data_IF_882945981725
#
_entry.id   IF_882945981725
#
_cell.length_a   1.000
_cell.length_b   1.000
_cell.length_c   1.000
_cell.angle_alpha   90.00
_cell.angle_beta   90.00
_cell.angle_gamma   90.00
#
_symmetry.space_group_name_H-M   'P 1'
#
loop_
_entity.id
_entity.type
_entity.pdbx_description
1 polymer ?
#
# COMPACT_ATOMS: atom_id res chain seq x y z
N UNK A 1 17.67 24.34 -24.12
CA UNK A 1 17.31 23.24 -23.83
C UNK A 1 16.49 22.43 -24.91
N UNK A 2 16.70 22.02 -26.23
CA UNK A 2 15.64 21.51 -27.08
C UNK A 2 14.72 20.18 -26.28
N UNK A 3 13.81 20.90 -26.17
CA UNK A 3 12.83 19.24 -25.69
C UNK A 3 12.67 18.64 -26.99
N UNK A 4 13.00 17.26 -27.03
CA UNK A 4 12.54 16.54 -28.25
C UNK A 4 11.12 16.20 -27.98
N UNK A 5 10.31 16.63 -28.84
CA UNK A 5 8.63 16.50 -28.90
C UNK A 5 8.62 15.30 -29.71
N UNK A 6 8.16 14.15 -29.46
CA UNK A 6 7.78 13.00 -30.16
C UNK A 6 6.16 13.60 -30.84
N UNK A 7 6.19 12.89 -32.09
CA UNK A 7 5.14 13.29 -33.26
C UNK A 7 3.73 12.48 -32.27
N UNK A 8 3.17 13.29 -32.57
CA UNK A 8 1.16 13.01 -31.64
C UNK A 8 0.39 12.37 -33.16
N UNK A 9 -0.36 11.88 -32.88
CA UNK A 9 -1.33 10.82 -33.68
C UNK A 9 -1.83 12.16 -34.61
N UNK A 10 -2.04 13.54 -34.16
CA UNK A 10 -3.12 14.51 -35.28
C UNK A 10 -1.89 15.10 -36.43
N UNK A 11 -0.31 15.00 -35.65
CA UNK A 11 1.18 14.93 -36.77
C UNK A 11 1.16 14.37 -37.67
N UNK A 12 1.10 13.02 -37.28
CA UNK A 12 0.61 11.93 -38.39
C UNK A 12 -0.35 11.82 -39.36
N UNK A 13 -1.46 12.30 -38.70
CA UNK A 13 -2.34 12.47 -40.07
C UNK A 13 -2.09 13.47 -40.92
N UNK A 14 -1.63 14.45 -40.23
CA UNK A 14 -1.33 15.87 -41.17
C UNK A 14 -0.55 15.40 -42.00
N UNK A 15 0.77 14.84 -41.73
CA UNK A 15 1.82 14.03 -42.71
C UNK A 15 1.16 13.42 -43.60
N UNK A 16 0.57 12.09 -43.73
CA UNK A 16 -0.54 11.72 -44.73
C UNK A 16 -0.95 12.71 -45.50
N UNK A 17 -1.97 13.30 -44.83
CA UNK A 17 -2.83 14.70 -45.91
C UNK A 17 -1.71 15.10 -46.56
N UNK A 18 -0.73 15.44 -45.97
CA UNK A 18 0.30 16.22 -46.78
C UNK A 18 1.26 15.76 -47.66
N UNK A 19 1.42 14.29 -47.50
CA UNK A 19 2.03 13.29 -48.67
C UNK A 19 1.25 12.96 -49.66
N UNK A 20 -0.04 13.09 -49.90
CA UNK A 20 -1.20 12.63 -50.51
C UNK A 20 -1.19 14.14 -51.21
N UNK A 21 -1.06 15.06 -50.90
CA UNK A 21 -1.48 16.31 -51.63
C UNK A 21 0.03 17.01 -52.50
N UNK A 22 1.42 15.81 -52.20
CA UNK A 22 2.70 16.38 -52.80
C UNK A 22 3.22 17.29 -52.18
N UNK A 23 3.40 17.70 -51.20
CA UNK A 23 4.02 18.64 -51.01
C UNK A 23 5.55 17.88 -50.21
N UNK A 24 6.60 19.19 -50.18
CA UNK A 24 7.51 18.98 -50.27
C UNK A 24 8.10 18.89 -48.88
N UNK A 25 8.73 18.07 -48.63
CA UNK A 25 9.83 17.78 -46.79
C UNK A 25 10.10 18.78 -46.60
N UNK A 26 10.55 20.15 -46.52
CA UNK A 26 10.38 21.49 -46.15
C UNK A 26 8.97 21.75 -45.54
N UNK A 27 8.18 22.09 -46.77
CA UNK A 27 6.64 22.35 -46.40
C UNK A 27 6.17 21.65 -45.12
N UNK A 28 6.27 20.16 -45.05
CA UNK A 28 5.90 19.24 -43.90
C UNK A 28 6.53 20.00 -42.68
N UNK A 29 7.73 20.01 -43.04
CA UNK A 29 8.61 20.18 -41.51
C UNK A 29 8.30 21.82 -41.05
N UNK A 30 8.34 22.67 -41.65
CA UNK A 30 7.50 23.92 -41.29
C UNK A 30 6.48 23.97 -40.82
N UNK A 31 5.31 23.66 -41.35
CA UNK A 31 3.99 23.40 -40.98
C UNK A 31 4.16 22.48 -39.13
N UNK A 32 4.95 22.09 -39.34
CA UNK A 32 4.97 21.19 -38.09
C UNK A 32 5.80 21.33 -37.39
N UNK A 33 6.56 22.49 -37.62
CA UNK A 33 7.34 23.04 -36.51
C UNK A 33 8.51 22.21 -36.34
N UNK A 34 8.85 21.00 -36.76
CA UNK A 34 9.91 20.37 -36.57
C UNK A 34 11.04 19.97 -38.33
N UNK A 35 12.17 19.13 -37.61
CA UNK A 35 13.44 19.21 -38.63
C UNK A 35 12.63 18.04 -39.64
N UNK A 36 13.34 18.53 -40.70
CA UNK A 36 13.34 17.81 -42.14
C UNK A 36 13.83 16.43 -41.84
N UNK A 37 14.67 16.59 -41.18
CA UNK A 37 15.26 15.14 -40.85
C UNK A 37 14.61 14.01 -40.03
N UNK A 38 13.85 14.68 -39.22
CA UNK A 38 12.72 14.00 -38.07
C UNK A 38 11.51 13.55 -39.06
N UNK A 39 10.75 14.31 -39.86
CA UNK A 39 9.96 13.33 -40.85
C UNK A 39 10.62 12.54 -41.69
N UNK A 40 11.64 12.76 -42.66
CA UNK A 40 12.06 11.87 -43.33
C UNK A 40 11.96 10.49 -42.86
N UNK A 41 13.01 10.83 -41.54
CA UNK A 41 12.85 9.24 -40.54
C UNK A 41 11.80 8.67 -40.24
N UNK A 42 10.38 9.74 -40.10
CA UNK A 42 9.45 9.03 -39.06
C UNK A 42 8.80 8.17 -40.35
N UNK A 43 8.87 9.02 -41.70
CA UNK A 43 7.73 8.21 -43.36
C UNK A 43 9.01 7.17 -43.53
N UNK A 44 10.21 6.77 -43.56
CA UNK A 44 11.19 5.89 -43.82
C UNK A 44 10.60 4.83 -42.74
N UNK A 45 10.85 5.02 -41.79
CA UNK A 45 11.00 3.80 -40.37
C UNK A 45 9.05 3.09 -40.64
N UNK A 46 7.85 4.37 -40.60
CA UNK A 46 6.79 3.69 -40.86
C UNK A 46 5.84 3.59 -42.25
N UNK A 47 6.66 3.41 -43.22
CA UNK A 47 5.62 3.17 -44.60
C UNK A 47 5.78 1.79 -44.25
N UNK A 48 4.73 1.26 -44.96
CA UNK A 48 4.07 -0.17 -45.08
C UNK A 48 4.20 -0.50 -46.09
N UNK A 49 4.19 -1.77 -46.99
CA UNK A 49 4.04 -2.10 -48.38
C UNK A 49 2.37 -2.80 -48.21
N UNK A 50 1.92 -1.97 -49.00
CA UNK A 50 1.04 -1.44 -49.73
C UNK A 50 0.55 -2.81 -51.11
N UNK A 51 1.26 -2.78 -51.57
CA UNK A 51 1.06 -4.02 -53.14
C UNK A 51 2.11 -4.73 -53.33
N UNK A 52 2.63 -5.77 -53.46
CA UNK A 52 3.81 -6.08 -53.97
C UNK A 52 4.03 -6.01 -55.69
N UNK A 53 5.00 -5.66 -56.42
CA UNK A 53 4.83 -6.05 -57.67
C UNK A 53 5.62 -7.08 -57.76
N UNK A 54 5.23 -7.00 -60.09
CA UNK A 54 5.97 -8.37 -60.05
C UNK A 54 7.21 -8.36 -60.41
N UNK A 55 8.28 -7.01 -60.35
CA UNK A 55 9.82 -7.02 -59.98
C UNK A 55 9.74 -6.86 -58.33
N UNK A 56 10.42 -7.75 -58.32
CA UNK A 56 10.57 -7.69 -56.15
C UNK A 56 12.05 -7.48 -55.92
N UNK A 57 13.17 -7.10 -56.98
CA UNK A 57 14.10 -6.59 -56.79
C UNK A 57 14.72 -5.57 -57.05
N UNK A 58 14.06 -4.48 -57.83
CA UNK A 58 14.07 -3.35 -58.52
C UNK A 58 13.53 -2.20 -57.70
N UNK A 59 13.91 -1.22 -56.84
CA UNK A 59 13.49 -0.37 -56.32
C UNK A 59 12.47 0.89 -57.25
N UNK A 60 11.54 1.69 -56.73
CA UNK A 60 11.04 2.18 -57.57
C UNK A 60 11.62 3.51 -56.96
N UNK A 61 12.68 4.91 -58.10
CA UNK A 61 12.97 6.07 -57.81
C UNK A 61 12.76 6.65 -56.54
N UNK A 62 11.31 7.11 -56.66
CA UNK A 62 10.13 7.16 -55.90
C UNK A 62 10.67 7.04 -54.51
N UNK A 63 10.90 5.36 -54.06
CA UNK A 63 10.61 5.13 -53.05
C UNK A 63 12.43 4.95 -52.12
N UNK A 64 13.35 5.37 -53.10
CA UNK A 64 14.32 5.76 -52.52
C UNK A 64 14.84 7.02 -52.44
N UNK A 65 14.07 7.99 -53.14
CA UNK A 65 14.23 9.64 -52.35
C UNK A 65 12.57 10.12 -51.82
N UNK A 66 12.63 11.14 -50.96
CA UNK A 66 11.62 11.93 -50.68
C UNK A 66 10.35 12.12 -51.83
N UNK A 67 8.97 11.60 -51.37
CA UNK A 67 8.39 11.15 -50.39
C UNK A 67 8.45 9.96 -49.75
N UNK A 68 9.45 8.88 -50.68
CA UNK A 68 9.67 7.43 -49.75
C UNK A 68 8.46 6.08 -49.68
N UNK A 69 7.25 7.11 -50.67
CA UNK A 69 6.17 6.46 -50.05
C UNK A 69 5.27 6.44 -51.80
N UNK A 70 4.28 5.72 -52.18
CA UNK A 70 3.34 5.91 -53.55
C UNK A 70 1.99 6.90 -52.57
N UNK A 71 1.89 7.18 -51.99
CA UNK A 71 0.63 8.50 -51.35
C UNK A 71 0.12 8.89 -52.25
N UNK A 72 0.60 9.70 -52.87
CA UNK A 72 0.17 10.43 -54.35
C UNK A 72 0.89 10.33 -55.91
N UNK A 73 1.18 8.91 -55.83
CA UNK A 73 2.10 8.39 -56.92
C UNK A 73 0.35 8.30 -58.04
N UNK A 74 0.47 8.66 -58.93
CA UNK A 74 -0.07 8.22 -60.16
C UNK A 74 -0.55 6.92 -60.40
N UNK A 75 0.72 6.11 -60.68
CA UNK A 75 1.05 5.22 -61.05
C UNK A 75 0.72 3.64 -60.47
N UNK A 76 -0.18 3.90 -58.83
CA UNK A 76 -0.58 3.27 -58.44
C UNK A 76 -1.63 2.43 -58.88
N UNK A 77 -2.22 3.11 -59.38
CA UNK A 77 -3.77 2.57 -59.83
C UNK A 77 -3.84 2.01 -60.76
N UNK A 78 -2.49 2.11 -61.75
CA UNK A 78 -2.06 1.37 -63.41
C UNK A 78 -1.35 0.43 -62.86
N UNK A 79 -0.44 -0.40 -64.31
CA UNK A 79 0.38 -1.72 -63.49
C UNK A 79 1.58 -0.93 -63.14
N UNK A 80 1.88 -0.37 -62.15
CA UNK A 80 3.56 -0.46 -61.54
C UNK A 80 3.96 -1.41 -61.42
N UNK A 81 5.06 -1.83 -62.43
CA UNK A 81 5.74 -3.22 -61.71
C UNK A 81 6.69 -2.86 -60.23
N UNK A 82 6.51 -2.27 -59.55
CA UNK A 82 7.53 -2.03 -58.06
C UNK A 82 6.80 -2.25 -57.06
N UNK A 83 7.38 -2.62 -56.06
CA UNK A 83 6.79 -2.49 -54.84
C UNK A 83 5.84 -1.21 -54.69
N UNK A 84 4.92 -1.14 -54.11
CA UNK A 84 4.10 -0.08 -53.71
C UNK A 84 4.54 0.24 -51.91
N UNK A 85 4.67 1.38 -51.72
CA UNK A 85 4.58 1.66 -49.84
C UNK A 85 3.63 3.02 -49.70
N UNK A 86 3.02 2.85 -48.88
CA UNK A 86 2.44 4.29 -48.17
C UNK A 86 2.53 4.07 -46.97
N UNK A 87 2.63 5.67 -46.51
CA UNK A 87 2.75 5.84 -44.98
C UNK A 87 1.01 6.12 -44.49
N UNK A 88 0.65 5.50 -43.89
CA UNK A 88 -0.39 5.26 -42.71
C UNK A 88 0.05 6.12 -41.60
N UNK A 89 -0.90 6.99 -40.78
CA UNK A 89 -0.71 7.74 -39.76
C UNK A 89 -1.22 6.82 -38.65
N UNK A 90 -2.59 6.00 -39.05
CA UNK A 90 -3.13 5.02 -37.82
C UNK A 90 -1.71 3.74 -37.44
N UNK A 91 -1.13 2.96 -38.60
CA UNK A 91 -0.51 2.08 -38.57
C UNK A 91 1.42 2.38 -37.56
N UNK A 92 1.51 3.76 -38.67
CA UNK A 92 2.18 4.78 -37.92
C UNK A 92 2.70 4.93 -36.30
N UNK A 93 1.51 5.57 -36.07
CA UNK A 93 0.12 5.46 -34.32
C UNK A 93 1.01 4.15 -33.64
N UNK A 94 0.78 3.50 -33.91
CA UNK A 94 0.19 1.74 -33.30
C UNK A 94 1.34 1.56 -33.32
N UNK A 95 2.60 1.75 -34.23
CA UNK A 95 4.12 0.83 -34.04
C UNK A 95 4.93 1.99 -33.25
N UNK A 96 4.76 3.37 -33.19
CA UNK A 96 5.49 4.40 -32.29
C UNK A 96 4.80 3.53 -30.74
N UNK A 97 3.48 3.64 -30.40
CA UNK A 97 3.14 3.18 -28.79
C UNK A 97 4.35 1.76 -28.96
N UNK A 98 3.62 0.67 -29.58
CA UNK A 98 4.26 -0.57 -29.11
C UNK A 98 5.63 -0.30 -29.13
N UNK A 99 6.63 0.54 -29.94
CA UNK A 99 8.28 0.77 -29.83
C UNK A 99 7.92 1.17 -28.53
N UNK A 100 7.00 2.42 -28.15
CA UNK A 100 7.35 3.13 -26.52
C UNK A 100 7.15 1.80 -25.56
N UNK A 101 6.45 1.04 -25.30
CA UNK A 101 6.16 -0.23 -24.82
C UNK A 101 7.16 -1.05 -24.72
N UNK A 102 7.74 -1.73 -25.71
CA UNK A 102 8.90 -2.40 -25.83
C UNK A 102 9.87 -2.03 -25.57
N UNK A 103 10.53 -0.62 -25.79
CA UNK A 103 11.66 0.36 -24.88
C UNK A 103 11.60 0.28 -23.43
N UNK A 104 10.24 0.03 -22.99
CA UNK A 104 10.12 0.01 -21.27
C UNK A 104 10.03 -0.93 -20.69
N UNK A 105 9.50 -2.41 -21.44
CA UNK A 105 9.89 -3.32 -20.89
C UNK A 105 11.09 -3.83 -20.59
N UNK A 106 11.06 -4.76 -19.65
CA UNK A 106 12.59 -5.55 -18.99
C UNK A 106 13.24 -4.58 -17.84
N UNK A 107 13.91 -5.22 -17.32
CA UNK A 107 14.55 -4.91 -15.65
C UNK A 107 15.60 -4.02 -16.06
N UNK A 108 15.70 -3.05 -15.85
CA UNK A 108 16.72 -1.31 -15.73
C UNK A 108 17.69 -1.83 -14.79
N UNK A 109 18.34 -2.87 -14.80
CA UNK A 109 18.92 -3.82 -13.16
C UNK A 109 19.89 -4.47 -13.64
N UNK A 110 21.17 -4.54 -13.16
CA UNK A 110 22.08 -5.69 -13.56
C UNK A 110 21.57 -7.35 -13.08
N UNK A 111 22.02 -8.40 -13.24
CA UNK A 111 21.54 -9.54 -12.80
C UNK A 111 21.81 -9.77 -11.34
N UNK A 112 22.77 -9.31 -11.20
CA UNK A 112 22.83 -9.60 -9.25
C UNK A 112 22.12 -8.45 -8.53
N UNK A 113 21.76 -7.30 -8.48
CA UNK A 113 20.82 -6.62 -8.04
C UNK A 113 19.45 -7.45 -8.08
N UNK A 114 19.00 -7.80 -9.32
CA UNK A 114 18.09 -9.02 -9.40
C UNK A 114 18.02 -9.79 -8.54
N UNK A 115 19.04 -10.62 -8.58
CA UNK A 115 19.14 -11.97 -7.04
C UNK A 115 19.23 -11.34 -5.95
N UNK A 116 19.72 -10.14 -6.00
CA UNK A 116 19.33 -9.95 -4.56
C UNK A 116 17.91 -9.18 -4.04
N UNK A 117 17.55 -8.11 -5.42
CA UNK A 117 16.07 -7.59 -4.87
C UNK A 117 15.04 -8.64 -4.59
N UNK A 118 15.33 -9.75 -5.55
CA UNK A 118 14.05 -11.25 -5.42
C UNK A 118 14.30 -12.38 -4.61
N UNK A 119 15.71 -12.16 -3.55
CA UNK A 119 16.04 -13.00 -2.38
C UNK A 119 15.51 -11.73 -1.31
N UNK A 120 15.57 -10.54 -1.15
CA UNK A 120 15.66 -9.92 -0.08
C UNK A 120 13.97 -9.59 0.16
N UNK A 121 13.19 -9.49 -0.81
CA UNK A 121 11.88 -9.60 -1.65
C UNK A 121 10.74 -10.97 -0.70
N UNK A 122 11.40 -11.98 -1.16
CA UNK A 122 10.88 -13.60 -0.64
C UNK A 122 11.19 -13.34 0.98
N UNK A 123 12.18 -12.86 1.16
CA UNK A 123 12.86 -13.75 2.53
C UNK A 123 12.04 -12.15 3.81
N UNK A 124 11.63 -11.09 3.08
CA UNK A 124 11.03 -10.11 4.04
C UNK A 124 9.66 -10.41 3.69
N UNK A 125 8.83 -10.93 2.87
CA UNK A 125 7.54 -11.63 2.87
C UNK A 125 7.40 -12.52 3.58
N UNK A 126 8.09 -13.73 3.54
CA UNK A 126 8.28 -14.71 4.51
C UNK A 126 7.85 -14.68 5.61
N UNK A 127 8.76 -12.80 5.81
CA UNK A 127 8.71 -12.77 7.89
C UNK A 127 7.57 -11.69 7.92
N UNK A 128 6.82 -11.76 7.13
CA UNK A 128 5.29 -10.77 7.59
C UNK A 128 5.87 -9.79 7.11
N UNK A 129 6.70 -8.92 6.91
CA UNK A 129 6.58 -7.78 6.37
C UNK A 129 6.63 -6.95 5.09
N UNK A 130 5.61 -5.53 4.93
CA UNK A 130 5.25 -5.08 3.94
C UNK A 130 6.39 -5.38 3.01
N UNK A 131 5.75 -5.00 1.94
CA UNK A 131 6.82 -4.43 0.79
C UNK A 131 7.53 -2.97 1.20
N UNK A 132 6.23 -1.93 1.50
CA UNK A 132 6.83 -0.63 1.89
C UNK A 132 8.43 -0.18 2.88
N UNK A 133 7.98 -1.73 3.82
CA UNK A 133 8.77 -1.78 5.15
C UNK A 133 10.62 -2.29 4.38
N UNK A 134 10.17 -3.25 3.72
CA UNK A 134 11.64 -4.07 3.33
C UNK A 134 12.25 -2.95 2.14
N UNK A 135 11.48 -2.27 1.43
CA UNK A 135 12.18 -1.29 0.58
C UNK A 135 12.60 -0.15 1.19
N UNK A 136 12.23 0.14 2.26
CA UNK A 136 12.46 1.60 2.63
C UNK A 136 13.75 1.16 3.66
N UNK A 137 13.90 -0.23 4.51
CA UNK A 137 14.95 -0.80 5.05
C UNK A 137 16.43 -1.10 4.50
N UNK A 138 16.01 -1.57 3.22
CA UNK A 138 17.26 -1.78 2.03
C UNK A 138 17.05 -0.68 1.10
N UNK A 139 17.73 0.45 1.26
CA UNK A 139 17.92 1.49 0.20
C UNK A 139 18.78 0.65 -0.89
N UNK A 140 20.36 0.15 -0.74
CA UNK A 140 20.55 -0.28 -1.69
C UNK A 140 19.69 -1.31 -2.56
N UNK A 141 18.48 -1.83 -2.38
CA UNK A 141 17.56 -2.35 -3.82
C UNK A 141 17.21 -1.27 -4.24
N UNK A 142 18.03 -1.26 -5.83
CA UNK A 142 17.49 -0.20 -6.39
C UNK A 142 16.24 -0.51 -7.56
N UNK A 143 15.37 -0.11 -6.40
CA UNK A 143 14.22 -0.82 -6.98
C UNK A 143 12.74 0.57 -6.24
N UNK A 144 11.78 0.55 -6.64
CA UNK A 144 11.03 1.59 -5.93
C UNK A 144 9.69 1.09 -5.57
N UNK A 145 8.98 1.20 -4.40
CA UNK A 145 7.41 -0.09 -3.96
C UNK A 145 6.79 -0.46 -5.27
N UNK A 146 6.05 0.58 -6.24
CA UNK A 146 5.50 0.35 -7.29
C UNK A 146 6.49 -0.54 -8.21
N UNK A 147 7.62 -0.24 -8.79
CA UNK A 147 8.52 -1.17 -9.26
C UNK A 147 8.61 -2.85 -8.85
N UNK A 148 8.69 -2.71 -7.33
CA UNK A 148 8.56 -4.82 -6.62
C UNK A 148 7.08 -4.82 -7.04
N UNK A 149 6.15 -4.31 -7.05
CA UNK A 149 4.65 -4.66 -7.08
C UNK A 149 4.42 -5.10 -8.82
N UNK A 150 4.96 -4.11 -9.52
CA UNK A 150 5.06 -4.34 -10.63
C UNK A 150 5.37 -6.20 -10.94
N UNK A 151 7.21 -5.92 -11.06
CA UNK A 151 7.60 -7.52 -10.97
C UNK A 151 6.88 -8.70 -10.61
N UNK A 152 6.21 -8.40 -9.18
CA UNK A 152 5.05 -9.44 -8.58
C UNK A 152 4.63 -9.58 -9.69
N UNK A 153 3.45 -8.53 -9.63
CA UNK A 153 2.19 -9.11 -10.96
C UNK A 153 2.72 -9.22 -12.27
N UNK A 154 3.59 -9.07 -12.45
CA UNK A 154 4.27 -9.56 -13.90
C UNK A 154 5.07 -11.00 -13.79
N UNK A 155 4.93 -11.83 -12.79
CA UNK A 155 5.40 -12.77 -12.48
C UNK A 155 7.12 -12.75 -12.51
N UNK A 156 8.13 -11.77 -12.24
CA UNK A 156 9.36 -11.70 -13.01
C UNK A 156 10.18 -11.87 -11.12
N UNK A 157 9.35 -12.26 -10.38
CA UNK A 157 9.82 -12.42 -8.88
C UNK A 157 9.98 -14.06 -8.41
N UNK A 158 10.46 -14.39 -7.76
CA UNK A 158 9.96 -15.14 -7.22
C UNK A 158 8.19 -15.36 -6.28
N UNK A 159 8.36 -14.34 -5.43
CA UNK A 159 7.24 -13.84 -4.53
C UNK A 159 5.75 -13.79 -5.86
N UNK A 160 4.92 -14.36 -4.91
CA UNK A 160 3.59 -13.93 -5.86
C UNK A 160 3.00 -13.87 -5.29
N UNK A 161 1.83 -12.76 -6.39
CA UNK A 161 0.93 -12.09 -5.43
C UNK A 161 0.46 -12.85 -4.10
N UNK A 162 0.04 -13.86 -4.21
CA UNK A 162 -1.03 -14.98 -3.25
C UNK A 162 -0.46 -14.61 -1.62
N UNK A 163 1.26 -14.25 -2.05
CA UNK A 163 2.48 -14.62 -0.70
C UNK A 163 1.59 -13.25 -0.15
N UNK A 164 1.51 -12.24 -0.37
CA UNK A 164 1.49 -10.73 -0.27
C UNK A 164 -0.02 -10.93 1.10
N UNK A 165 0.45 -10.42 2.08
CA UNK A 165 -0.89 -9.95 2.79
C UNK A 165 -2.04 -9.01 2.47
N UNK A 166 -2.89 -9.12 2.57
CA UNK A 166 -4.20 -8.73 1.53
C UNK A 166 -4.77 -8.95 0.35
N UNK A 167 -3.55 -10.18 -0.52
CA UNK A 167 -3.93 -10.52 -2.34
C UNK A 167 -5.19 -10.91 -2.05
N UNK A 168 -5.66 -11.66 -1.24
CA UNK A 168 -6.65 -12.34 -1.22
C UNK A 168 -8.22 -11.67 -0.38
N UNK A 169 -8.95 -10.98 -0.58
CA UNK A 169 -10.13 -10.65 0.59
C UNK A 169 -11.35 -11.31 -0.21
N UNK A 170 -11.63 -12.57 1.39
CA UNK A 170 -13.39 -12.96 0.56
C UNK A 170 -14.35 -12.11 1.36
N UNK A 171 -15.12 -11.90 0.35
CA UNK A 171 -16.50 -11.14 0.49
C UNK A 171 -17.05 -11.90 1.78
N UNK A 172 -17.51 -10.99 3.23
CA UNK A 172 -18.19 -11.78 3.94
C UNK A 172 -19.45 -11.91 3.32
N UNK A 173 -19.99 -13.25 4.03
CA UNK A 173 -21.69 -13.66 3.17
C UNK A 173 -21.95 -12.59 4.68
N UNK A 174 -23.39 -12.18 3.71
CA UNK A 174 -24.06 -10.90 4.63
C UNK A 174 -25.00 -12.03 5.35
N UNK A 175 -24.53 -12.02 6.85
CA UNK A 175 -25.62 -12.80 7.71
C UNK A 175 -27.07 -12.00 7.20
N UNK A 176 -28.15 -12.49 7.12
CA UNK A 176 -29.46 -11.96 7.54
C UNK A 176 -30.29 -12.00 8.74
N UNK A 177 -29.53 -12.46 9.73
CA UNK A 177 -29.78 -12.73 11.22
C UNK A 177 -29.93 -11.42 11.73
N UNK A 178 -30.27 -10.38 12.18
CA UNK A 178 -30.00 -9.45 13.19
C UNK A 178 -30.43 -10.15 14.34
N UNK A 179 -29.13 -10.17 15.17
CA UNK A 179 -29.67 -10.57 16.62
C UNK A 179 -29.93 -9.65 17.27
N UNK A 180 -31.13 -9.53 17.86
CA UNK A 180 -31.12 -8.82 19.41
C UNK A 180 -30.14 -8.57 19.98
N UNK A 181 -29.58 -7.70 20.43
CA UNK A 181 -28.42 -8.10 21.88
C UNK A 181 -29.56 -7.14 22.64
N UNK A 182 -29.05 -8.58 24.08
CA UNK A 182 -29.77 -7.64 25.29
C UNK A 182 -28.48 -7.44 25.87
N UNK A 183 -28.57 -5.80 26.04
CA UNK A 183 -27.37 -5.26 27.09
C UNK A 183 -27.52 -5.93 28.05
N UNK A 184 -26.49 -6.38 28.88
CA UNK A 184 -26.61 -6.57 30.25
C UNK A 184 -26.58 -5.43 30.93
N UNK A 185 -27.81 -4.75 31.48
CA UNK A 185 -28.69 -3.88 32.14
C UNK A 185 -28.04 -3.45 33.35
N UNK A 186 -27.23 -4.34 34.24
CA UNK A 186 -26.55 -4.45 35.47
C UNK A 186 -25.09 -3.44 35.29
N UNK A 187 -24.29 -2.79 34.60
CA UNK A 187 -23.32 -2.41 34.33
C UNK A 187 -24.10 -0.50 33.77
N UNK A 188 -23.80 0.18 34.67
CA UNK A 188 -23.91 1.84 34.45
C UNK A 188 -22.73 1.87 33.62
N UNK A 189 -22.88 2.41 32.22
CA UNK A 189 -21.93 3.41 31.84
C UNK A 189 -22.47 4.25 31.14
N UNK A 190 -22.83 5.00 32.01
CA UNK A 190 -23.36 6.47 31.95
C UNK A 190 -21.98 7.41 31.88
N UNK A 191 -22.36 8.26 31.14
CA UNK A 191 -20.90 9.06 31.00
C UNK A 191 -19.68 8.35 30.36
N UNK A 192 -20.14 7.36 30.00
CA UNK A 192 -18.52 6.85 28.94
C UNK A 192 -19.52 6.30 27.73
N UNK A 193 -20.36 6.91 27.47
CA UNK A 193 -20.37 6.34 26.13
C UNK A 193 -19.88 6.52 24.97
N UNK A 194 -20.03 6.49 23.54
CA UNK A 194 -19.20 7.15 22.38
C UNK A 194 -19.18 8.54 22.22
N UNK A 195 -20.42 8.91 22.52
CA UNK A 195 -20.42 10.50 22.47
C UNK A 195 -19.74 10.96 23.47
N UNK A 196 -19.97 10.79 25.04
CA UNK A 196 -18.77 11.41 25.65
C UNK A 196 -17.40 11.16 25.33
N UNK A 197 -17.30 10.30 24.72
CA UNK A 197 -15.87 9.95 24.23
C UNK A 197 -15.06 11.22 22.98
N UNK A 198 -16.48 11.21 22.24
CA UNK A 198 -16.33 12.72 21.02
C UNK A 198 -16.10 13.81 21.59
N UNK A 199 -17.08 13.91 22.96
CA UNK A 199 -17.19 15.75 23.47
C UNK A 199 -15.73 15.50 24.37
N UNK A 200 -15.03 14.32 24.65
CA UNK A 200 -13.64 14.26 25.71
C UNK A 200 -12.81 14.70 24.55
N UNK A 201 -12.97 14.36 23.19
CA UNK A 201 -11.25 14.46 22.14
C UNK A 201 -11.56 15.62 21.94
N UNK A 202 -12.75 16.53 21.74
CA UNK A 202 -12.92 17.75 21.05
C UNK A 202 -12.67 18.85 22.41
N UNK A 203 -12.69 18.21 24.11
CA UNK A 203 -12.23 19.24 24.89
C UNK A 203 -10.98 19.01 24.80
N UNK A 204 -10.38 18.24 24.58
CA UNK A 204 -8.72 18.10 24.61
C UNK A 204 -7.92 17.23 23.86
N UNK A 205 -8.18 18.53 22.83
CA UNK A 205 -7.36 18.26 21.11
C UNK A 205 -6.34 17.48 20.41
N UNK A 206 -5.40 18.05 22.06
CA UNK A 206 -4.07 17.55 21.98
C UNK A 206 -3.50 16.16 23.12
N UNK A 207 -4.64 15.65 23.23
CA UNK A 207 -4.10 14.58 24.02
C UNK A 207 -4.52 13.19 22.75
N UNK A 208 -3.98 12.07 22.65
CA UNK A 208 -3.94 11.11 21.95
C UNK A 208 -5.53 9.76 22.40
N UNK A 209 -5.93 9.10 21.88
CA UNK A 209 -6.91 7.96 21.91
C UNK A 209 -6.31 7.09 22.05
N UNK A 210 -6.51 6.06 22.80
CA UNK A 210 -6.28 4.35 22.78
C UNK A 210 -7.56 3.53 22.33
N UNK A 211 -7.12 3.03 21.23
CA UNK A 211 -7.91 1.52 21.43
C UNK A 211 -7.51 0.63 21.84
N UNK A 212 -8.74 -0.19 22.70
CA UNK A 212 -8.16 -1.36 23.53
C UNK A 212 -9.38 -2.58 22.57
N UNK A 213 -8.57 -3.24 22.46
CA UNK A 213 -9.81 -4.93 22.03
C UNK A 213 -8.58 -5.86 22.24
N UNK A 214 -9.60 -7.33 22.63
CA UNK A 214 -9.13 -8.24 22.70
C UNK A 214 -9.09 -9.17 21.12
N UNK A 215 -7.86 -9.93 21.01
CA UNK A 215 -7.55 -10.92 19.95
C UNK A 215 -7.81 -11.93 20.42
N UNK A 216 -9.11 -13.06 20.39
CA UNK A 216 -8.82 -14.42 20.49
C UNK A 216 -8.63 -15.16 18.62
N UNK A 217 -8.61 -16.34 18.93
CA UNK A 217 -8.54 -17.11 18.04
C UNK A 217 -10.02 -18.02 17.89
N UNK A 218 -9.55 -19.47 18.70
CA UNK A 218 -10.53 -20.18 18.83
C UNK A 218 -11.23 -19.98 20.09
N UNK A 219 -12.82 -20.73 20.29
CA UNK A 219 -13.56 -20.77 21.83
C UNK A 219 -13.24 -21.51 22.50
N UNK A 220 -12.36 -22.25 22.06
CA UNK A 220 -11.59 -23.52 23.53
C UNK A 220 -10.15 -22.69 24.08
N UNK A 221 -10.02 -21.45 23.56
CA UNK A 221 -8.46 -21.01 24.19
C UNK A 221 -8.60 -20.99 25.20
N UNK A 222 -7.53 -20.42 25.72
CA UNK A 222 -7.25 -20.24 27.43
C UNK A 222 -6.74 -18.93 27.73
N UNK A 223 -6.07 -18.89 25.94
CA UNK A 223 -4.88 -17.76 26.56
C UNK A 223 -5.94 -16.41 25.26
N UNK A 224 -5.84 -15.21 25.62
CA UNK A 224 -6.30 -14.12 24.41
C UNK A 224 -5.47 -13.04 24.40
N UNK A 225 -5.11 -12.10 23.46
CA UNK A 225 -4.12 -10.75 22.97
C UNK A 225 -4.55 -9.74 23.31
N UNK A 226 -4.71 -8.91 24.49
CA UNK A 226 -4.94 -7.64 24.95
C UNK A 226 -4.33 -6.31 24.12
N UNK A 227 -4.52 -6.28 22.82
CA UNK A 227 -4.31 -5.11 22.21
C UNK A 227 -4.45 -3.19 22.29
N UNK A 228 -3.64 -3.04 23.04
CA UNK A 228 -3.70 -1.71 23.08
C UNK A 228 -2.75 -0.72 21.62
N UNK A 229 -4.33 -0.10 21.00
CA UNK A 229 -3.17 0.69 19.88
C UNK A 229 -3.74 2.16 20.17
N UNK A 230 -2.53 3.05 19.84
CA UNK A 230 -2.02 4.50 19.69
C UNK A 230 -2.41 4.56 18.53
N UNK A 231 -3.68 5.12 17.38
CA UNK A 231 -3.71 5.42 15.87
C UNK A 231 -3.13 6.17 15.40
N UNK A 232 -3.22 7.44 15.91
CA UNK A 232 -1.79 8.88 15.36
C UNK A 232 -0.71 8.04 15.13
N UNK A 233 -0.04 7.62 16.09
CA UNK A 233 1.30 6.73 15.88
C UNK A 233 1.35 5.56 14.99
N UNK A 234 0.01 4.54 14.95
CA UNK A 234 0.10 3.32 14.83
C UNK A 234 0.84 2.53 15.72
N UNK A 235 1.07 3.16 16.77
CA UNK A 235 2.04 1.93 18.10
C UNK A 235 0.65 1.14 18.83
N UNK A 236 1.64 -0.07 18.60
CA UNK A 236 0.78 -0.97 19.54
C UNK A 236 1.24 -1.64 20.83
N UNK A 237 1.13 -1.71 21.83
CA UNK A 237 1.60 -2.75 22.76
C UNK A 237 0.33 -4.26 22.92
N UNK A 238 0.79 -5.70 23.00
CA UNK A 238 0.65 -6.66 22.60
C UNK A 238 0.67 -7.66 24.21
N UNK A 239 -0.48 -7.94 24.74
CA UNK A 239 -0.07 -8.81 26.14
C UNK A 239 -0.68 -9.76 26.14
N UNK A 240 0.11 -10.96 26.54
CA UNK A 240 -0.73 -12.58 26.51
C UNK A 240 -0.95 -12.66 27.73
N UNK A 241 -2.46 -12.95 27.58
CA UNK A 241 -3.51 -12.88 28.93
C UNK A 241 -4.36 -14.12 29.25
N UNK A 242 -4.14 -14.85 30.16
CA UNK A 242 -4.24 -16.05 30.04
C UNK A 242 -5.73 -16.13 31.34
N UNK A 243 -6.84 -16.61 30.50
CA UNK A 243 -8.19 -16.54 31.06
C UNK A 243 -8.79 -15.44 31.22
N UNK A 244 -9.06 -14.03 30.20
CA UNK A 244 -9.16 -13.12 30.43
C UNK A 244 -9.90 -12.83 31.21
N UNK A 245 -10.25 -11.66 32.59
CA UNK A 245 -11.21 -11.59 33.22
C UNK A 245 -11.09 -9.93 33.16
N UNK A 246 -12.20 -9.05 33.94
CA UNK A 246 -11.57 -7.85 34.44
C UNK A 246 -10.89 -7.49 35.44
N UNK A 247 -10.28 -8.43 36.37
CA UNK A 247 -9.32 -8.63 37.20
C UNK A 247 -7.65 -8.44 35.96
N UNK A 248 -7.76 -9.13 35.48
CA UNK A 248 -6.14 -9.22 34.58
C UNK A 248 -6.19 -7.78 34.00
N UNK A 249 -7.19 -7.20 33.68
CA UNK A 249 -7.16 -6.77 32.91
C UNK A 249 -6.71 -5.12 33.35
N UNK A 250 -7.00 -4.98 34.84
CA UNK A 250 -7.05 -4.21 36.26
C UNK A 250 -5.41 -4.43 36.38
N UNK A 251 -4.89 -5.68 37.04
CA UNK A 251 -3.58 -5.95 37.41
C UNK A 251 -2.37 -5.58 36.13
N UNK A 252 -3.03 -5.89 34.95
CA UNK A 252 -2.34 -5.66 33.66
C UNK A 252 -2.31 -3.95 33.46
N UNK A 253 -3.02 -3.10 34.07
CA UNK A 253 -2.69 -1.60 34.20
C UNK A 253 -2.11 -0.95 35.26
N UNK A 254 -2.02 -1.44 36.05
CA UNK A 254 -1.35 -1.65 37.30
C UNK A 254 -0.02 -1.10 37.04
N UNK A 255 0.51 -3.03 36.68
CA UNK A 255 1.45 -3.08 36.44
C UNK A 255 2.41 -2.25 35.40
N UNK A 256 1.58 -1.69 34.46
CA UNK A 256 1.93 -0.71 33.30
C UNK A 256 2.06 0.52 34.05
N UNK A 257 1.58 0.79 34.85
CA UNK A 257 1.63 2.11 35.93
C UNK A 257 2.39 1.97 36.49
N UNK A 258 3.04 1.06 37.17
CA UNK A 258 4.52 0.60 38.12
C UNK A 258 5.50 0.95 37.55
N UNK A 259 5.61 0.34 36.55
CA UNK A 259 6.95 -0.04 35.22
C UNK A 259 6.89 1.62 34.56
N UNK A 260 5.58 2.32 33.95
CA UNK A 260 6.05 3.77 33.12
C UNK A 260 5.91 4.71 34.22
N UNK A 261 5.45 4.66 35.82
CA UNK A 261 5.36 5.64 36.64
C UNK A 261 3.64 6.40 36.45
N UNK A 262 3.45 6.66 37.44
CA UNK A 262 2.02 7.37 36.72
C UNK A 262 1.84 8.84 35.75
N UNK A 263 3.08 9.60 36.32
CA UNK A 263 2.92 10.48 35.05
C UNK A 263 3.49 10.27 33.42
N UNK A 264 3.86 9.10 33.56
CA UNK A 264 4.13 8.53 32.00
C UNK A 264 2.63 8.03 31.54
N UNK A 265 2.00 7.62 32.81
CA UNK A 265 0.93 6.66 32.07
C UNK A 265 -0.06 7.50 31.73
N UNK A 266 -0.22 8.16 32.59
CA UNK A 266 -1.38 9.85 32.21
C UNK A 266 -0.90 10.36 30.93
N UNK A 267 -0.36 10.22 30.44
CA UNK A 267 0.71 11.25 29.02
C UNK A 267 0.46 9.84 28.07
N UNK A 268 0.64 8.40 28.27
CA UNK A 268 0.43 8.08 27.07
C UNK A 268 -0.77 7.25 26.80
N UNK A 269 -1.53 6.90 27.88
CA UNK A 269 -3.17 6.74 27.87
C UNK A 269 -4.02 7.21 28.61
N UNK A 270 -4.12 8.71 28.18
CA UNK A 270 -4.97 9.57 28.77
C UNK A 270 -6.56 9.29 28.83
N UNK A 271 -6.86 8.49 28.10
CA UNK A 271 -8.20 8.08 27.44
C UNK A 271 -8.27 7.31 26.32
N UNK A 272 -9.20 5.79 26.66
CA UNK A 272 -9.17 4.97 26.00
C UNK A 272 -10.84 4.61 25.89
N UNK A 273 -11.03 4.48 24.35
CA UNK A 273 -11.87 3.49 23.68
C UNK A 273 -11.82 2.04 23.55
N UNK A 274 -13.05 0.95 24.16
CA UNK A 274 -13.39 -0.30 24.00
C UNK A 274 -14.54 -0.51 23.60
N UNK A 275 -14.75 -1.34 23.38
CA UNK A 275 -15.73 -2.64 23.34
C UNK A 275 -16.13 -2.87 24.54
N UNK A 276 -17.90 -3.23 24.77
CA UNK A 276 -18.83 -3.35 25.74
C UNK A 276 -18.08 -4.73 26.48
N UNK A 277 -17.21 -5.56 26.12
CA UNK A 277 -16.75 -6.89 26.44
C UNK A 277 -16.69 -6.53 27.76
N UNK A 278 -17.01 -7.85 28.67
CA UNK A 278 -17.26 -8.12 29.77
C UNK A 278 -16.09 -7.98 30.67
N UNK A 279 -15.01 -7.86 29.90
CA UNK A 279 -13.62 -7.89 30.66
C UNK A 279 -12.95 -6.64 31.14
N UNK A 280 -13.83 -5.65 30.33
CA UNK A 280 -13.84 -4.30 30.62
C UNK A 280 -14.39 -3.25 31.51
N UNK A 281 -15.11 -4.17 31.84
CA UNK A 281 -16.28 -3.83 33.06
C UNK A 281 -16.12 -3.71 33.84
N UNK A 282 -14.61 -3.28 34.41
CA UNK A 282 -14.18 -3.12 35.84
C UNK A 282 -13.21 -1.57 35.78
N UNK A 283 -14.09 -0.62 35.16
CA UNK A 283 -13.67 0.51 34.74
C UNK A 283 -13.27 1.56 35.55
N UNK A 284 -13.93 1.67 36.63
CA UNK A 284 -13.96 2.43 38.39
C UNK A 284 -11.77 1.78 38.51
N UNK A 285 -11.98 0.69 38.60
CA UNK A 285 -10.54 0.01 38.74
C UNK A 285 -9.56 0.53 37.61
N UNK A 286 -9.58 0.41 36.76
CA UNK A 286 -8.61 0.61 35.41
C UNK A 286 -8.65 1.98 35.30
N UNK A 287 -9.74 3.09 35.81
CA UNK A 287 -9.46 4.33 35.86
C UNK A 287 -8.95 5.26 36.92
N UNK A 288 -8.33 4.34 38.16
CA UNK A 288 -7.91 4.93 39.73
C UNK A 288 -6.50 4.08 39.37
N UNK A 289 -5.65 5.03 39.79
CA UNK A 289 -4.38 5.03 40.20
C UNK A 289 -4.48 4.30 41.15
N UNK A 290 -3.23 2.90 40.77
CA UNK A 290 -2.80 2.32 41.93
C UNK A 290 -2.00 3.05 43.11
N UNK A 291 -1.21 4.21 42.66
CA UNK A 291 -0.56 4.96 44.28
C UNK A 291 -1.12 6.12 44.85
N UNK A 292 -1.99 6.98 43.89
CA UNK A 292 -2.88 8.09 44.19
C UNK A 292 -4.18 8.00 44.38
N UNK A 293 -5.02 6.88 44.31
CA UNK A 293 -6.46 6.41 43.90
C UNK A 293 -7.15 7.49 43.40
N UNK A 294 -6.29 8.28 42.25
CA UNK A 294 -6.65 9.44 41.67
C UNK A 294 -7.20 8.98 40.09
N UNK A 295 -7.95 9.54 39.73
CA UNK A 295 -8.07 9.16 37.71
C UNK A 295 -6.79 9.10 37.29
N UNK A 296 -6.36 7.74 36.66
CA UNK A 296 -5.30 7.99 35.70
C UNK A 296 -5.39 7.96 33.90
N UNK A 297 -6.37 6.93 34.01
CA UNK A 297 -7.55 7.24 32.71
C UNK A 297 -8.37 7.54 32.69
N UNK A 298 -9.15 7.66 31.14
CA UNK A 298 -10.80 7.90 31.44
C UNK A 298 -10.75 6.85 29.96
N UNK A 299 -12.31 5.64 30.78
CA UNK A 299 -12.30 4.69 29.58
C UNK A 299 -13.91 5.21 29.03
N UNK A 300 -13.92 4.93 28.04
CA UNK A 300 -15.52 5.09 27.08
C UNK A 300 -15.44 3.75 26.22
N UNK A 301 -17.08 3.48 25.91
CA UNK A 301 -17.48 2.43 25.14
C UNK A 301 -17.70 3.05 23.92
N UNK A 302 -17.36 2.40 22.75
CA UNK A 302 -17.97 2.26 21.61
C UNK A 302 -19.26 1.86 21.85
N UNK A 303 -20.45 2.23 20.91
CA UNK A 303 -21.93 1.44 20.53
C UNK A 303 -21.92 0.25 20.44
N UNK A 304 -22.80 -0.72 20.49
CA UNK A 304 -22.97 -2.14 20.56
C UNK A 304 -22.97 -2.56 18.56
N UNK A 305 -22.83 -3.12 18.35
CA UNK A 305 -22.66 -3.49 16.71
C UNK A 305 -21.77 -2.38 15.80
N UNK A 306 -21.10 -1.84 16.30
CA UNK A 306 -21.12 -0.41 15.33
C UNK A 306 -19.16 -0.25 15.36
N UNK A 307 -18.68 -1.47 14.42
CA UNK A 307 -17.40 -1.49 14.81
C UNK A 307 -16.48 -0.48 13.98
N UNK A 308 -17.36 0.81 13.25
CA UNK A 308 -16.39 1.55 12.43
C UNK A 308 -15.99 2.78 13.27
N UNK A 309 -16.63 2.86 14.58
CA UNK A 309 -16.15 3.62 15.73
C UNK A 309 -14.49 3.15 16.54
N UNK A 310 -14.19 1.71 16.26
CA UNK A 310 -12.92 1.58 16.44
C UNK A 310 -12.11 0.87 14.96
N UNK A 311 -12.05 1.52 14.09
CA UNK A 311 -11.86 1.08 12.70
C UNK A 311 -9.73 0.59 13.17
N UNK A 312 -9.55 1.82 13.73
CA UNK A 312 -8.12 1.40 13.52
C UNK A 312 -7.37 0.16 14.15
N UNK A 313 -7.94 0.05 15.73
CA UNK A 313 -7.59 -1.64 16.24
C UNK A 313 -8.34 -2.30 15.43
N UNK A 314 -9.44 -2.41 15.04
CA UNK A 314 -9.13 -3.28 13.63
C UNK A 314 -8.80 -3.79 12.85
N UNK A 315 -8.60 -2.50 11.72
CA UNK A 315 -7.15 -2.82 10.83
C UNK A 315 -6.00 -3.38 11.60
N UNK A 316 -5.73 -2.85 12.69
CA UNK A 316 -4.33 -3.57 13.47
C UNK A 316 -4.38 -5.18 13.47
N UNK A 317 -5.78 -5.41 13.90
CA UNK A 317 -6.19 -6.48 14.45
C UNK A 317 -5.76 -7.59 13.02
N UNK A 318 -6.19 -6.70 11.89
CA UNK A 318 -6.08 -7.77 10.58
C UNK A 318 -4.76 -7.73 10.08
N UNK A 319 -4.01 -6.56 10.54
CA UNK A 319 -2.68 -7.00 10.23
C UNK A 319 -1.74 -8.33 11.20
N UNK A 320 -2.19 -8.31 12.65
CA UNK A 320 -1.94 -9.19 13.60
C UNK A 320 -2.41 -11.05 13.09
N UNK A 321 -3.38 -10.80 12.49
CA UNK A 321 -3.35 -11.46 11.99
C UNK A 321 -3.05 -12.78 10.96
N UNK A 322 -1.95 -11.76 10.31
CA UNK A 322 -0.94 -12.59 9.46
C UNK A 322 -0.05 -13.84 10.57
N UNK A 323 -0.01 -13.29 11.84
CA UNK A 323 0.94 -13.85 12.44
C UNK A 323 -0.30 -15.12 13.58
N UNK A 324 -1.30 -14.60 13.88
CA UNK A 324 -2.72 -15.41 14.64
C UNK A 324 -3.64 -15.43 13.70
N UNK A 325 -3.32 -16.48 12.99
CA UNK A 325 -4.48 -16.75 12.13
C UNK A 325 -5.96 -17.20 12.90
N UNK A 326 -7.10 -16.61 12.46
CA UNK A 326 -8.61 -16.93 12.69
C UNK A 326 -8.47 -18.43 12.99
N UNK A 327 -8.93 -19.27 13.69
CA UNK A 327 -9.09 -20.59 13.69
C UNK A 327 -8.07 -21.55 13.93
N UNK A 328 -6.98 -20.92 14.59
CA UNK A 328 -5.69 -21.47 15.12
C UNK A 328 -5.23 -21.12 16.59
N UNK A 329 -5.35 -22.54 17.19
CA UNK A 329 -4.88 -21.99 18.79
C UNK A 329 -4.07 -20.62 18.93
N UNK A 330 -3.79 -20.45 19.97
CA UNK A 330 -3.20 -19.18 20.06
C UNK A 330 -2.28 -19.91 21.85
N UNK A 331 -3.18 -20.98 22.20
CA UNK A 331 -2.53 -21.21 23.48
C UNK A 331 -0.78 -21.58 23.68
N UNK A 332 -0.71 -22.19 22.72
CA UNK A 332 1.15 -22.41 22.68
C UNK A 332 1.93 -21.40 22.46
N UNK A 333 1.74 -19.63 22.21
CA UNK A 333 2.25 -18.80 22.67
C UNK A 333 2.95 -18.72 23.69
N UNK A 334 3.87 -18.01 23.96
CA UNK A 334 4.63 -17.42 25.26
C UNK A 334 4.53 -15.83 25.25
N UNK A 335 4.78 -15.57 26.67
CA UNK A 335 4.61 -13.81 26.54
C UNK A 335 5.87 -13.35 25.35
N UNK A 336 7.12 -14.17 25.32
CA UNK A 336 8.36 -13.55 24.63
C UNK A 336 7.75 -13.61 23.03
N UNK A 337 7.52 -14.24 22.78
CA UNK A 337 7.14 -14.88 21.33
C UNK A 337 6.01 -13.13 21.25
N UNK A 338 4.75 -12.86 21.95
CA UNK A 338 3.67 -11.92 21.79
C UNK A 338 4.90 -10.64 21.67
N UNK A 339 5.86 -10.75 22.46
CA UNK A 339 6.92 -9.68 22.46
C UNK A 339 7.57 -9.27 21.42
N UNK A 340 8.28 -10.12 20.64
CA UNK A 340 9.02 -9.99 19.62
C UNK A 340 8.09 -9.88 18.11
N UNK A 341 6.66 -10.51 18.37
CA UNK A 341 5.59 -9.71 17.04
C UNK A 341 5.39 -8.18 17.47
N UNK A 342 5.19 -7.78 18.76
CA UNK A 342 5.10 -6.28 19.34
C UNK A 342 6.43 -5.69 18.56
N UNK A 343 7.36 -6.34 18.66
CA UNK A 343 8.91 -5.31 18.57
C UNK A 343 9.01 -5.32 16.78
N UNK A 344 8.64 -6.73 16.06
CA UNK A 344 8.46 -6.49 14.35
C UNK A 344 7.74 -5.57 13.75
N UNK A 345 6.30 -5.35 14.76
CA UNK A 345 5.20 -4.00 14.40
C UNK A 345 5.60 -2.86 14.56
N UNK A 346 5.97 -2.77 15.66
CA UNK A 346 6.73 -1.27 15.49
C UNK A 346 8.21 -0.85 15.13
N UNK A 347 8.76 -2.05 14.56
CA UNK A 347 9.89 -1.40 13.67
C UNK A 347 9.64 -1.32 12.38
N UNK A 348 8.29 -1.73 12.26
CA UNK A 348 7.87 -1.88 10.39
C UNK A 348 8.00 -0.22 10.15
N UNK A 349 8.42 0.02 9.27
CA UNK A 349 8.08 1.28 8.54
C UNK A 349 6.95 1.46 7.61
N UNK A 350 6.24 2.50 7.98
CA UNK A 350 4.74 3.14 7.69
C UNK A 350 4.85 4.51 7.01
N UNK A 351 4.06 4.01 5.74
CA UNK A 351 3.79 5.44 4.57
C UNK A 351 3.39 6.68 5.12
N UNK A 352 2.09 6.27 5.87
CA UNK A 352 1.66 7.55 6.93
C UNK A 352 2.22 8.33 7.40
N UNK A 353 3.20 7.56 8.26
CA UNK A 353 4.13 7.98 9.42
C UNK A 353 5.64 8.54 8.26
N UNK A 354 5.28 9.08 7.01
CA UNK A 354 6.30 9.58 6.68
C UNK A 354 7.69 8.82 6.26
N UNK A 355 7.21 7.63 6.11
CA UNK A 355 8.19 6.49 6.29
C UNK A 355 9.32 6.18 7.49
N UNK A 356 8.54 6.76 8.70
CA UNK A 356 8.88 6.73 10.21
C UNK A 356 8.27 5.18 10.55
N UNK A 357 8.91 4.37 11.82
CA UNK A 357 8.53 3.51 12.45
C UNK A 357 7.49 3.89 13.39
N UNK A 358 6.37 3.34 14.30
CA UNK A 358 5.79 3.32 15.01
C UNK A 358 6.98 4.06 16.42
N UNK A 359 8.41 3.19 16.50
CA UNK A 359 9.02 3.27 17.50
C UNK A 359 9.47 4.47 17.35
N UNK A 360 9.81 5.10 16.32
CA UNK A 360 10.42 6.63 15.53
C UNK A 360 9.62 7.57 16.17
N UNK A 361 8.37 7.26 15.74
CA UNK A 361 7.06 8.12 15.97
C UNK A 361 6.92 8.93 17.68
N UNK A 362 6.62 7.30 18.19
CA UNK A 362 6.36 7.67 19.78
C UNK A 362 8.27 7.97 20.55
N UNK A 363 9.35 7.74 20.24
CA UNK A 363 10.11 8.41 20.86
C UNK A 363 10.13 10.33 20.36
N UNK A 364 9.88 10.26 19.20
CA UNK A 364 10.08 11.72 19.20
C UNK A 364 9.37 12.57 19.88
N UNK A 365 8.02 11.95 20.20
CA UNK A 365 6.66 12.95 20.75
C UNK A 365 7.05 12.28 22.76
N UNK A 366 7.28 11.36 23.07
CA UNK A 366 7.55 11.27 24.49
C UNK A 366 8.88 10.64 24.80
N UNK A 367 10.10 10.69 24.00
CA UNK A 367 11.34 10.52 24.79
C UNK A 367 12.03 8.89 24.26
N UNK A 368 13.11 8.70 24.33
CA UNK A 368 13.82 7.42 24.29
C UNK A 368 13.48 6.74 25.12
N UNK A 369 13.42 7.42 26.96
CA UNK A 369 13.67 6.87 27.64
C UNK A 369 11.89 6.00 27.87
N UNK A 370 10.93 6.45 27.68
CA UNK A 370 9.43 6.54 27.76
C UNK A 370 9.39 5.02 26.27
N UNK A 371 9.97 5.08 25.41
CA UNK A 371 10.71 4.01 24.54
C UNK A 371 10.60 2.87 25.31
N UNK A 372 12.07 3.04 25.87
CA UNK A 372 12.88 2.04 26.22
C UNK A 372 12.18 1.24 27.41
N UNK A 373 11.23 2.27 28.01
CA UNK A 373 10.07 1.54 28.78
C UNK A 373 9.11 0.24 28.52
N UNK A 374 8.48 0.88 27.63
CA UNK A 374 7.39 0.05 26.92
C UNK A 374 8.10 -1.09 26.14
N UNK A 375 9.17 -0.79 25.05
CA UNK A 375 9.78 -2.09 24.55
C UNK A 375 10.50 -3.02 25.65
N UNK A 376 10.75 -2.49 26.42
CA UNK A 376 11.29 -3.63 27.63
C UNK A 376 9.89 -4.23 28.52
N UNK A 377 9.02 -4.54 28.42
CA UNK A 377 7.71 -4.60 28.89
C UNK A 377 7.27 -5.79 28.24
N UNK A 378 7.42 -7.38 29.01
CA UNK A 378 7.16 -8.45 28.77
C UNK A 378 5.89 -8.91 30.30
N UNK A 379 4.57 -8.61 29.73
CA UNK A 379 3.73 -8.74 30.84
C UNK A 379 2.83 -9.81 30.95
#
# INVERSE_FOLDING_TARGET
MSHWKHLNENQRKLIASMLSKKLKLIEIADFLEMDPSSISKEIKRNRVLSKKGTVSDQFCKQTLRFPYVCNSCMKKYTMCPFNQYKYDSHIAQMSSDVRLVTSRQGLNMTKDDYLTLDKTIKEGVSDGQSIYHIVKHNPELKASVPTVYRLINTHQLSTKRIDLPYAVQYKKRKSLKQYEYKENSRIDRSQRTYLDFLAFQHDFPGLFHVQMDFLGSIRTDKKSILTLTIPSLHYVLLFLVESPTGHKVVDLFDQLETILGTKAFNQLFPFILTDRDFCFSQFNQIEASLYTQQLRTHLFYCDSFNSSQKANVEQMNKQLRKFFPKGKSIDHLSKESVHEFNQIINNSHIASLSGSTPNEALAKLYGIECLNKLTSIII
#
